data_IF_542152282556
#
_entry.id   IF_542152282556
#
_cell.length_a   1.000
_cell.length_b   1.000
_cell.length_c   1.000
_cell.angle_alpha   90.00
_cell.angle_beta   90.00
_cell.angle_gamma   90.00
#
_symmetry.space_group_name_H-M   'P 1'
#
loop_
_entity.id
_entity.type
_entity.pdbx_description
1 polymer ?
#
# COMPACT_ATOMS: atom_id res chain seq x y z
N UNK A 1 2.03 -2.33 -9.78
CA UNK A 1 0.47 -1.96 -9.64
C UNK A 1 0.73 -0.69 -9.29
N UNK A 2 -0.13 0.11 -9.74
CA UNK A 2 -0.70 1.65 -8.96
C UNK A 2 -1.96 2.13 -9.52
N UNK A 3 -2.39 2.53 -9.01
CA UNK A 3 -4.10 3.58 -8.73
C UNK A 3 -5.05 3.08 -7.87
N UNK A 4 -5.14 3.73 -6.93
CA UNK A 4 -6.31 3.13 -6.14
C UNK A 4 -5.87 2.08 -4.78
N UNK A 5 -4.79 1.88 -4.89
CA UNK A 5 -3.87 0.51 -3.77
C UNK A 5 -4.12 1.45 -2.15
N UNK A 6 -4.57 1.01 -1.20
CA UNK A 6 -4.91 1.09 0.33
C UNK A 6 -4.68 -0.08 1.08
N UNK A 7 -4.64 -0.12 2.23
CA UNK A 7 -4.36 -1.09 3.28
C UNK A 7 -5.77 -1.97 3.55
N UNK A 8 -6.67 -1.61 2.20
CA UNK A 8 -7.53 -3.11 2.86
C UNK A 8 -7.93 -3.95 1.22
N UNK A 9 -7.02 -2.93 0.09
CA UNK A 9 -6.60 -4.14 -1.24
C UNK A 9 -5.76 -4.71 -1.42
N UNK A 10 -5.02 -3.84 -0.70
CA UNK A 10 -3.20 -4.49 -1.51
C UNK A 10 -3.06 -5.63 -0.96
N UNK A 11 -3.10 -6.92 -0.70
CA UNK A 11 -3.07 -8.38 -0.14
C UNK A 11 -3.64 -9.05 -1.20
N UNK A 12 -5.10 -8.47 -1.32
CA UNK A 12 -5.71 -9.12 -2.20
C UNK A 12 -5.43 -8.66 -4.04
N UNK A 13 -4.90 -7.40 -3.68
CA UNK A 13 -4.31 -7.30 -5.68
C UNK A 13 -2.83 -7.97 -5.41
N UNK A 14 -2.04 -8.38 -4.41
CA UNK A 14 -0.65 -9.15 -4.29
C UNK A 14 -1.26 -10.15 -5.06
N UNK A 15 -2.45 -11.38 -4.50
CA UNK A 15 -2.50 -12.33 -4.34
C UNK A 15 -3.19 -12.66 -5.56
N UNK A 16 -3.84 -12.11 -6.63
CA UNK A 16 -4.46 -11.75 -7.75
C UNK A 16 -3.28 -12.06 -8.45
N UNK A 17 -2.85 -11.04 -9.06
CA UNK A 17 -1.88 -10.45 -9.36
C UNK A 17 -0.34 -11.16 -9.34
N UNK A 18 0.32 -11.55 -8.45
CA UNK A 18 1.91 -11.97 -8.26
C UNK A 18 2.89 -10.66 -8.64
N UNK A 19 2.35 -9.37 -8.21
CA UNK A 19 3.42 -8.63 -8.52
C UNK A 19 4.45 -8.56 -7.41
N UNK A 20 5.15 -7.46 -7.73
CA UNK A 20 6.42 -7.55 -6.66
C UNK A 20 6.41 -5.65 -6.95
N UNK A 21 6.01 -5.29 -7.64
CA UNK A 21 6.06 -3.76 -7.45
C UNK A 21 4.78 -3.36 -7.07
N UNK A 22 5.04 -1.97 -5.92
CA UNK A 22 3.27 -1.21 -5.66
C UNK A 22 3.77 -0.19 -5.25
N UNK A 23 2.81 0.75 -6.03
CA UNK A 23 3.24 2.76 -5.92
C UNK A 23 1.80 3.21 -5.04
N UNK A 24 2.24 3.99 -4.45
CA UNK A 24 1.29 4.49 -3.02
C UNK A 24 1.42 5.80 -3.53
N UNK A 25 0.17 6.53 -3.92
CA UNK A 25 0.10 8.31 -4.01
C UNK A 25 -0.67 8.27 -2.43
N UNK A 26 -2.11 8.74 -3.05
CA UNK A 26 -2.62 9.21 -2.70
C UNK A 26 -3.42 8.78 -1.22
N UNK A 27 -3.49 7.45 -1.18
CA UNK A 27 -3.71 6.24 0.12
C UNK A 27 -2.62 6.54 1.27
N UNK A 28 -1.77 7.39 0.80
CA UNK A 28 -0.71 7.41 1.87
C UNK A 28 -0.94 9.03 2.58
N UNK A 29 -1.39 9.77 1.86
CA UNK A 29 -1.93 10.98 2.18
C UNK A 29 -2.96 11.31 3.72
N UNK A 30 -2.71 12.50 4.35
CA UNK A 30 -3.52 13.21 5.15
C UNK A 30 -4.61 13.84 4.58
N UNK A 31 -3.53 15.19 3.61
CA UNK A 31 -4.83 15.56 2.44
C UNK A 31 -3.89 15.70 1.02
N UNK A 32 -4.15 15.84 -0.02
CA UNK A 32 -3.62 16.20 -0.84
C UNK A 32 -2.16 16.78 -1.34
N UNK A 33 -1.14 15.99 -1.26
CA UNK A 33 0.24 16.42 -1.21
C UNK A 33 0.85 16.49 0.00
N UNK A 34 0.05 15.68 1.25
CA UNK A 34 0.88 15.56 2.22
C UNK A 34 0.90 14.47 2.79
N UNK A 35 1.89 13.60 3.07
CA UNK A 35 1.85 12.25 3.71
C UNK A 35 1.77 12.43 4.93
N UNK A 36 1.10 10.92 4.95
CA UNK A 36 1.04 10.34 6.64
C UNK A 36 2.75 9.36 6.86
N UNK A 37 3.53 9.27 7.51
CA UNK A 37 4.79 8.62 8.00
C UNK A 37 3.62 7.29 8.54
N UNK A 38 2.61 7.14 9.24
CA UNK A 38 1.83 6.30 10.06
C UNK A 38 1.29 5.45 9.41
N UNK A 39 0.82 6.14 8.29
CA UNK A 39 -0.07 5.37 7.42
C UNK A 39 0.92 4.53 6.27
N UNK A 40 1.98 5.29 5.93
CA UNK A 40 3.01 4.31 4.83
C UNK A 40 3.61 3.32 6.10
N UNK A 41 3.85 3.17 6.65
CA UNK A 41 4.35 2.13 7.75
C UNK A 41 3.65 1.17 8.30
N UNK A 42 2.22 1.53 8.33
CA UNK A 42 1.35 0.40 8.23
C UNK A 42 1.00 -0.16 7.00
N UNK A 43 1.07 0.24 5.84
CA UNK A 43 1.11 -0.54 4.91
C UNK A 43 1.90 -1.40 4.53
N UNK A 44 3.39 -0.82 4.83
CA UNK A 44 4.65 -1.49 4.53
C UNK A 44 4.98 -2.73 5.59
N UNK A 45 4.76 -2.46 6.86
CA UNK A 45 4.13 -3.58 7.98
C UNK A 45 3.52 -4.78 7.24
N UNK A 46 2.17 -4.10 6.68
CA UNK A 46 1.57 -5.22 6.57
C UNK A 46 1.42 -6.01 5.25
N UNK A 47 2.43 -5.15 4.44
CA UNK A 47 2.93 -6.19 3.50
C UNK A 47 4.32 -7.12 3.16
N UNK A 48 5.05 -6.90 4.46
CA UNK A 48 6.18 -7.55 5.36
C UNK A 48 5.78 -8.37 6.17
N UNK A 49 4.69 -8.30 6.35
CA UNK A 49 4.39 -9.55 7.13
C UNK A 49 3.31 -10.56 6.60
N UNK A 50 2.76 -10.21 5.40
CA UNK A 50 2.04 -10.80 4.54
C UNK A 50 3.19 -11.99 3.78
N UNK A 51 4.54 -11.26 3.78
CA UNK A 51 5.31 -12.06 2.98
C UNK A 51 6.34 -13.27 3.78
N UNK A 52 6.11 -13.16 4.83
CA UNK A 52 6.93 -13.94 6.50
C UNK A 52 5.67 -15.32 6.20
#
# INVERSE_FOLDING_TARGET
>A
MSGGLNQENILDAINKTGIEFYDFCSSTEIKPGIKNIKKIESIVNLINNAKK
#
